data_IF_416291585107
#
_entry.id   IF_416291585107
#
_cell.length_a   1.000
_cell.length_b   1.000
_cell.length_c   1.000
_cell.angle_alpha   90.00
_cell.angle_beta   90.00
_cell.angle_gamma   90.00
#
_symmetry.space_group_name_H-M   'P 1'
#
loop_
_entity.id
_entity.type
_entity.pdbx_description
1 polymer ?
#
# COMPACT_ATOMS: atom_id res chain seq x y z
N UNK A 1 18.94 -13.48 9.93
CA UNK A 1 18.37 -12.89 8.42
C UNK A 1 18.50 -11.48 8.32
N UNK A 2 19.01 -10.98 6.75
CA UNK A 2 18.88 -9.78 6.87
C UNK A 2 17.12 -9.22 6.48
N UNK A 3 16.92 -8.01 7.45
CA UNK A 3 15.94 -7.45 7.05
C UNK A 3 16.62 -6.65 6.10
N UNK A 4 15.93 -7.54 4.72
CA UNK A 4 15.61 -6.84 3.05
C UNK A 4 14.61 -5.95 3.09
N UNK A 5 14.54 -4.67 3.15
CA UNK A 5 13.21 -4.02 2.73
C UNK A 5 13.05 -4.51 1.22
N UNK A 6 11.63 -4.86 1.57
CA UNK A 6 10.73 -5.52 0.72
C UNK A 6 10.01 -4.61 -0.45
N UNK A 7 10.78 -4.64 -1.39
CA UNK A 7 10.28 -3.41 -2.33
C UNK A 7 8.62 -3.47 -2.78
N UNK A 8 7.85 -2.34 -2.37
CA UNK A 8 6.66 -2.54 -2.57
C UNK A 8 6.33 -2.13 -4.29
N UNK A 9 6.51 -3.51 -5.30
CA UNK A 9 6.36 -2.80 -6.45
C UNK A 9 4.63 -2.88 -6.97
N UNK A 10 4.49 -2.30 -7.82
CA UNK A 10 3.11 -2.49 -8.18
C UNK A 10 3.07 -4.12 -9.43
N UNK A 11 1.78 -4.69 -8.95
CA UNK A 11 2.21 -6.15 -8.98
C UNK A 11 1.96 -6.92 -8.31
N UNK A 12 2.27 -6.35 -7.29
CA UNK A 12 2.83 -7.61 -6.11
C UNK A 12 1.39 -7.77 -5.31
N UNK A 13 1.09 -9.39 -5.33
CA UNK A 13 0.19 -9.91 -4.40
C UNK A 13 0.10 -9.20 -2.97
N UNK A 14 -0.50 -9.05 -2.51
CA UNK A 14 -0.94 -8.73 -0.77
C UNK A 14 -2.43 -9.30 -0.67
N UNK A 15 -1.96 -9.71 0.71
CA UNK A 15 -3.65 -9.67 1.34
C UNK A 15 -3.97 -8.90 2.84
N UNK A 16 -4.89 -8.83 2.73
CA UNK A 16 -5.55 -7.73 4.28
C UNK A 16 -5.72 -8.53 5.23
N UNK A 17 -4.76 -7.58 6.09
CA UNK A 17 -4.90 -8.35 7.56
C UNK A 17 -5.64 -7.82 8.57
N UNK A 18 -6.64 -7.08 8.26
CA UNK A 18 -7.88 -6.78 9.23
C UNK A 18 -9.20 -6.70 7.99
N UNK A 19 -10.21 -6.36 8.89
CA UNK A 19 -11.69 -6.64 8.21
C UNK A 19 -12.07 -4.79 8.08
N UNK A 20 -12.02 -4.73 6.74
CA UNK A 20 -12.17 -3.14 6.49
C UNK A 20 -13.81 -3.03 5.85
N UNK A 21 -14.41 -4.07 5.18
CA UNK A 21 -15.71 -3.61 4.45
C UNK A 21 -16.34 -5.36 4.36
N UNK A 22 -16.85 -5.50 5.36
CA UNK A 22 -16.90 -7.09 5.31
C UNK A 22 -18.40 -7.63 4.18
N UNK A 23 -19.34 -6.18 4.35
CA UNK A 23 -20.49 -6.87 3.41
C UNK A 23 -20.32 -6.46 1.78
N UNK A 24 -19.10 -5.68 1.84
CA UNK A 24 -18.20 -5.57 0.67
C UNK A 24 -17.03 -7.00 -0.15
N UNK A 25 -17.16 -7.97 0.94
CA UNK A 25 -16.64 -8.63 1.56
C UNK A 25 -14.48 -8.78 1.25
N UNK A 26 -14.49 -7.50 1.65
CA UNK A 26 -13.13 -7.04 1.99
C UNK A 26 -12.98 -7.57 3.96
N UNK A 27 -12.44 -8.69 3.61
CA UNK A 27 -12.09 -8.69 5.39
C UNK A 27 -10.70 -9.25 5.02
N UNK A 28 -10.36 -9.57 6.72
CA UNK A 28 -9.20 -10.49 6.88
C UNK A 28 -9.03 -11.71 5.77
N UNK A 29 -7.35 -11.92 5.01
CA UNK A 29 -7.46 -13.11 4.04
C UNK A 29 -8.04 -12.53 2.82
N UNK A 30 -8.52 -11.49 2.62
CA UNK A 30 -8.69 -11.02 1.43
C UNK A 30 -7.38 -10.86 0.45
N UNK A 31 -7.72 -11.39 -0.74
CA UNK A 31 -6.31 -11.31 -1.61
C UNK A 31 -6.58 -9.92 -2.53
N UNK A 32 -5.48 -9.63 -2.65
CA UNK A 32 -5.17 -8.30 -3.63
C UNK A 32 -4.01 -8.32 -4.57
N UNK A 33 -3.86 -6.84 -4.94
CA UNK A 33 -2.64 -6.77 -5.93
C UNK A 33 -2.44 -5.10 -5.76
N UNK A 34 -1.02 -4.72 -4.86
CA UNK A 34 -0.60 -3.43 -4.87
C UNK A 34 -0.63 -2.99 -5.99
N UNK A 35 -1.16 -1.71 -6.21
CA UNK A 35 -0.88 -1.14 -7.44
C UNK A 35 -0.32 0.07 -7.53
N UNK A 36 -0.52 1.37 -6.43
CA UNK A 36 0.46 2.26 -6.44
C UNK A 36 0.25 3.12 -5.15
N UNK A 37 1.81 3.66 -4.44
CA UNK A 37 1.84 4.32 -3.82
C UNK A 37 1.66 5.68 -4.26
N UNK A 38 0.66 7.32 -3.89
CA UNK A 38 0.82 8.47 -4.18
C UNK A 38 0.77 8.85 -3.22
N UNK A 39 1.94 9.89 -3.46
CA UNK A 39 2.15 10.59 -2.02
C UNK A 39 1.40 12.41 -2.55
N UNK A 40 0.63 12.65 -1.96
CA UNK A 40 0.35 14.48 -1.84
C UNK A 40 1.39 14.90 -1.27
N UNK A 41 1.84 15.87 -2.43
CA UNK A 41 2.71 17.09 -1.86
C UNK A 41 2.30 18.29 -0.86
N UNK A 42 2.58 17.79 0.36
CA UNK A 42 2.77 18.92 1.30
C UNK A 42 3.94 19.43 1.19
N UNK A 43 3.97 20.73 0.62
CA UNK A 43 5.55 21.34 0.22
C UNK A 43 6.27 21.23 -0.84
N UNK A 44 6.81 21.67 -1.53
CA UNK A 44 6.96 21.73 -2.67
C UNK A 44 9.02 21.70 -2.40
N UNK A 45 9.34 21.50 -1.36
CA UNK A 45 10.88 21.71 -0.70
C UNK A 45 11.32 20.34 0.02
N UNK A 46 10.85 18.98 -0.44
CA UNK A 46 11.06 18.02 0.13
C UNK A 46 12.61 17.16 -0.97
N UNK A 47 13.55 17.82 -0.89
CA UNK A 47 14.97 17.05 -1.56
C UNK A 47 14.54 15.48 -1.28
N UNK A 48 14.58 14.57 -2.15
CA UNK A 48 14.54 13.29 -2.13
C UNK A 48 16.25 12.74 -1.72
N UNK A 49 16.11 12.70 -0.18
CA UNK A 49 17.16 12.31 0.20
C UNK A 49 16.90 10.86 0.33
N UNK A 50 17.75 9.21 -0.09
CA UNK A 50 17.50 8.35 -0.40
C UNK A 50 17.54 7.98 1.31
N UNK A 51 16.75 6.89 1.52
CA UNK A 51 16.23 6.53 2.83
C UNK A 51 15.14 7.46 3.78
N UNK A 52 13.71 7.88 3.40
CA UNK A 52 13.06 8.28 3.80
C UNK A 52 11.59 8.39 3.48
N UNK A 53 10.69 7.79 3.89
CA UNK A 53 9.51 7.62 3.37
C UNK A 53 8.40 9.13 3.74
N UNK A 54 8.10 9.61 3.17
CA UNK A 54 7.87 11.03 2.92
C UNK A 54 6.61 11.20 4.36
N UNK A 55 6.97 11.98 5.20
CA UNK A 55 5.49 12.37 6.07
C UNK A 55 4.97 12.59 6.02
N UNK A 56 4.46 13.10 4.46
CA UNK A 56 2.74 13.71 3.95
C UNK A 56 1.80 12.71 4.03
N UNK A 57 0.13 13.02 3.99
CA UNK A 57 -0.18 12.25 3.14
C UNK A 57 0.37 10.89 2.21
N UNK A 58 -0.07 10.39 2.19
CA UNK A 58 0.04 8.67 1.76
C UNK A 58 -0.86 7.73 1.24
N UNK A 59 -1.16 8.19 0.44
CA UNK A 59 -2.34 7.37 -0.28
C UNK A 59 -1.51 5.83 -1.32
N UNK A 60 -2.21 4.75 -0.51
CA UNK A 60 -2.27 3.93 -0.87
C UNK A 60 -3.63 3.25 -1.56
N UNK A 61 -2.74 2.63 -3.23
CA UNK A 61 -4.21 2.17 -3.83
C UNK A 61 -4.12 1.16 -4.10
N UNK A 62 -4.82 -0.14 -3.74
CA UNK A 62 -4.72 -1.24 -3.49
C UNK A 62 -6.08 -2.17 -4.10
N UNK A 63 -5.90 -3.36 -5.08
CA UNK A 63 -6.81 -3.63 -6.34
C UNK A 63 -7.34 -5.01 -5.36
N UNK A 64 -8.38 -5.28 -4.50
CA UNK A 64 -9.09 -6.48 -4.57
C UNK A 64 -9.68 -7.37 -5.20
N UNK A 65 -9.61 -8.82 -5.32
CA UNK A 65 -10.45 -9.63 -5.42
C UNK A 65 -11.91 -9.86 -5.00
N UNK A 66 -12.99 -9.51 -5.12
CA UNK A 66 -14.23 -9.78 -3.86
C UNK A 66 -14.55 -10.91 -4.14
N UNK A 67 -14.76 -11.85 -3.43
CA UNK A 67 -14.91 -13.33 -4.12
C UNK A 67 -17.09 -12.90 -3.46
N UNK A 68 -18.13 -13.57 -4.35
CA UNK A 68 -19.44 -13.32 -4.09
C UNK A 68 -19.92 -14.22 -3.24
#
# INVERSE_FOLDING_TARGET
SLPGYLPLVPGMPIILTDNIATELGLSNGTQGIFHQIVYEESDSNVLYSDAKFPKGQTKIFLVFKVQP
#
